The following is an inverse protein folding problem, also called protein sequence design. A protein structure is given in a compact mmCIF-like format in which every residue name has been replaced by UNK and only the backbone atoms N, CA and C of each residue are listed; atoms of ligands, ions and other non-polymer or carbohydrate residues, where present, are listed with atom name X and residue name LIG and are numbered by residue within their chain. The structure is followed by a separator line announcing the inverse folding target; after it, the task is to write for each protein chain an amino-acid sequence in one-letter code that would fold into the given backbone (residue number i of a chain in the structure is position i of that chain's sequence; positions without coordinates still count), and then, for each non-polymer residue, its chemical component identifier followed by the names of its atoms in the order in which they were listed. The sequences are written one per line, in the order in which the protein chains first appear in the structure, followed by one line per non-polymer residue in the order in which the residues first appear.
data_IF_290810238561
#
_entry.id   IF_290810238561
#
_cell.length_a   1.000
_cell.length_b   1.000
_cell.length_c   1.000
_cell.angle_alpha   90.00
_cell.angle_beta   90.00
_cell.angle_gamma   90.00
#
_symmetry.space_group_name_H-M   'P 1'
#
loop_
_entity.id
_entity.type
_entity.pdbx_description
1 polymer ?
#
# COMPACT_ATOMS: atom_id res chain seq x y z
N UNK A 1 -23.89 -5.85 3.82
CA UNK A 1 -25.04 -4.39 2.71
C UNK A 1 -23.93 -3.32 3.01
N UNK A 2 -23.18 -2.92 3.65
CA UNK A 2 -22.44 -1.16 3.03
C UNK A 2 -21.25 -2.05 2.73
N UNK A 3 -20.17 -3.06 2.58
CA UNK A 3 -19.44 -3.26 1.92
C UNK A 3 -19.45 -3.35 0.46
N UNK A 4 -20.84 -3.79 -0.50
CA UNK A 4 -21.25 -4.09 -1.70
C UNK A 4 -21.44 -2.25 -2.17
N UNK A 5 -21.98 -1.39 -1.41
CA UNK A 5 -22.02 -0.15 -1.72
C UNK A 5 -21.05 0.80 -1.37
N UNK A 6 -19.95 0.46 -0.57
CA UNK A 6 -18.39 1.15 -0.89
C UNK A 6 -17.69 0.71 -1.95
N UNK A 7 -17.84 -0.79 -2.83
CA UNK A 7 -17.33 -1.04 -3.93
C UNK A 7 -18.12 -0.68 -5.07
N UNK A 8 -18.79 0.00 -5.29
CA UNK A 8 -20.03 0.25 -6.16
C UNK A 8 -19.82 1.66 -6.18
N UNK A 9 -19.65 2.48 -5.54
CA UNK A 9 -19.58 3.86 -5.14
C UNK A 9 -18.15 4.53 -4.49
N UNK A 10 -17.09 3.72 -4.59
CA UNK A 10 -15.63 3.83 -4.08
C UNK A 10 -15.71 5.60 -4.43
N UNK A 11 -15.31 5.67 -5.56
CA UNK A 11 -15.01 7.42 -5.75
C UNK A 11 -16.58 8.28 -5.26
N UNK A 12 -17.58 7.98 -4.72
CA UNK A 12 -18.44 8.78 -4.07
C UNK A 12 -18.12 9.09 -2.81
N UNK A 13 -17.62 7.41 -2.03
CA UNK A 13 -17.35 7.30 -0.85
C UNK A 13 -15.83 8.76 -0.55
N UNK A 14 -14.90 8.53 -1.76
CA UNK A 14 -13.78 9.09 -1.69
C UNK A 14 -14.32 10.40 -1.56
N UNK A 15 -14.84 10.99 -2.37
CA UNK A 15 -14.89 12.22 -2.94
C UNK A 15 -15.82 13.10 -1.24
N UNK A 16 -16.85 11.76 -0.92
CA UNK A 16 -17.59 12.27 0.60
C UNK A 16 -16.03 12.74 1.60
N UNK A 17 -15.27 11.53 1.43
CA UNK A 17 -14.11 11.58 2.31
C UNK A 17 -13.38 12.81 2.57
N UNK A 18 -13.19 13.61 1.54
CA UNK A 18 -12.51 14.74 1.33
C UNK A 18 -13.31 15.79 1.68
N UNK A 19 -14.47 15.80 2.42
CA UNK A 19 -15.34 16.63 2.58
C UNK A 19 -14.91 17.00 4.20
N UNK A 20 -14.06 15.94 4.64
CA UNK A 20 -13.45 16.17 6.25
C UNK A 20 -12.82 17.01 5.97
N UNK A 21 -12.21 17.77 5.20
CA UNK A 21 -11.17 19.23 4.98
C UNK A 21 -12.10 19.94 4.88
N UNK A 22 -12.99 20.32 4.27
CA UNK A 22 -14.22 21.96 5.19
C UNK A 22 -14.82 21.91 6.19
N UNK A 23 -14.99 20.50 6.83
CA UNK A 23 -15.73 20.47 7.58
C UNK A 23 -14.35 20.48 8.81
N UNK A 24 -13.54 20.52 8.76
CA UNK A 24 -12.69 20.67 9.83
C UNK A 24 -11.61 22.79 9.62
N UNK A 25 -12.65 22.86 8.47
CA UNK A 25 -12.13 24.64 8.22
C UNK A 25 -13.28 24.85 9.02
N UNK A 26 -14.52 24.71 8.97
CA UNK A 26 -16.20 25.07 9.49
C UNK A 26 -15.92 25.15 11.18
N UNK A 27 -15.58 23.67 11.28
CA UNK A 27 -15.25 23.48 12.76
C UNK A 27 -14.77 23.71 13.58
N UNK A 28 -13.43 25.03 12.99
CA UNK A 28 -12.09 26.04 13.65
C UNK A 28 -12.95 26.90 13.26
N UNK A 29 -13.48 27.71 12.39
CA UNK A 29 -14.42 28.49 12.43
C UNK A 29 -15.65 28.54 13.40
N UNK A 30 -16.29 27.97 13.55
CA UNK A 30 -17.16 27.96 14.56
C UNK A 30 -16.90 27.84 15.92
N UNK A 31 -15.93 27.02 16.57
CA UNK A 31 -15.67 26.84 17.84
C UNK A 31 -13.71 26.96 17.70
N UNK A 32 -13.26 28.71 17.99
CA UNK A 32 -11.78 28.46 17.81
C UNK A 32 -10.91 27.75 18.49
N UNK A 33 -11.60 27.49 20.01
CA UNK A 33 -10.71 26.62 21.17
C UNK A 33 -10.75 25.36 19.94
N UNK A 34 -11.41 24.56 19.12
CA UNK A 34 -11.22 23.27 18.58
C UNK A 34 -9.94 23.18 17.92
N UNK A 35 -9.68 24.24 17.43
CA UNK A 35 -8.16 24.39 16.59
C UNK A 35 -7.06 23.41 18.03
N UNK A 36 -6.82 23.94 18.88
CA UNK A 36 -5.64 23.51 20.16
C UNK A 36 -6.27 21.59 20.38
N UNK A 37 -7.50 21.18 20.05
CA UNK A 37 -7.74 19.55 19.95
C UNK A 37 -7.03 18.95 19.03
N UNK A 38 -7.73 19.79 17.56
CA UNK A 38 -7.03 18.97 16.20
C UNK A 38 -5.30 19.48 15.98
N UNK A 39 -4.65 20.39 17.11
CA UNK A 39 -3.35 20.61 16.46
C UNK A 39 -2.40 19.06 17.03
N UNK A 40 -2.74 18.59 18.08
CA UNK A 40 -2.07 17.33 17.92
C UNK A 40 -2.20 16.68 16.78
N UNK A 41 -3.29 15.49 16.76
CA UNK A 41 -3.97 14.55 16.03
C UNK A 41 -3.26 15.14 14.73
N UNK A 42 -3.25 16.34 14.07
CA UNK A 42 -3.00 17.31 13.01
C UNK A 42 -1.44 17.18 12.50
N UNK A 43 -0.75 17.28 13.86
CA UNK A 43 0.78 17.28 13.83
C UNK A 43 1.08 15.74 13.34
N UNK A 44 0.21 14.68 14.20
CA UNK A 44 0.83 13.64 14.30
C UNK A 44 0.71 12.67 13.10
N UNK A 45 -0.73 13.69 11.79
CA UNK A 45 -0.47 12.81 10.64
C UNK A 45 0.04 13.31 9.72
N UNK A 46 0.77 14.60 10.34
CA UNK A 46 1.13 15.51 8.86
C UNK A 46 2.78 14.65 9.01
N UNK A 47 3.66 14.20 10.47
CA UNK A 47 4.61 13.70 10.56
C UNK A 47 4.30 12.18 9.83
N UNK A 48 3.00 11.67 10.12
CA UNK A 48 2.97 10.21 9.81
C UNK A 48 3.32 10.69 7.91
N UNK A 49 2.99 11.23 7.34
CA UNK A 49 2.97 11.73 5.72
C UNK A 49 3.83 11.51 5.25
N UNK A 50 5.14 12.44 5.90
CA UNK A 50 6.34 12.61 5.67
C UNK A 50 7.31 11.46 6.27
N UNK A 51 7.08 10.88 6.97
CA UNK A 51 8.10 9.63 7.12
C UNK A 51 7.64 8.56 5.93
N UNK A 52 6.02 8.27 5.91
CA UNK A 52 5.48 7.57 4.52
C UNK A 52 6.41 8.18 3.34
N UNK A 53 5.99 9.17 2.90
CA UNK A 53 6.68 9.84 1.81
C UNK A 53 8.41 9.55 1.47
N UNK A 54 9.45 9.79 2.86
CA UNK A 54 10.17 9.39 2.69
C UNK A 54 11.28 8.30 2.80
N UNK A 55 10.12 6.90 3.06
CA UNK A 55 10.39 5.37 3.07
C UNK A 55 10.22 5.55 1.50
N UNK A 56 8.92 5.94 1.02
CA UNK A 56 8.81 5.58 -0.63
C UNK A 56 9.76 5.73 -0.90
N UNK A 57 10.76 7.51 -1.07
CA UNK A 57 11.62 7.41 -1.89
C UNK A 57 12.86 6.89 -1.69
N UNK A 58 13.19 6.55 -0.36
CA UNK A 58 13.58 5.56 -0.22
C UNK A 58 14.04 4.06 -0.23
N UNK A 59 12.80 3.59 -0.74
CA UNK A 59 12.62 2.58 -1.16
C UNK A 59 12.87 2.27 -2.24
N UNK A 60 12.74 2.92 -3.29
CA UNK A 60 12.78 2.53 -4.70
C UNK A 60 12.72 1.26 -5.65
N UNK A 61 11.55 1.10 -5.23
CA UNK A 61 11.22 -0.29 -4.78
C UNK A 61 10.68 -0.43 -6.92
N UNK A 62 11.17 -1.72 -7.44
CA UNK A 62 10.70 -1.79 -8.64
C UNK A 62 10.43 -3.05 -8.95
N UNK A 63 9.53 -3.57 -9.85
CA UNK A 63 9.63 -5.21 -9.88
C UNK A 63 10.83 -5.51 -10.74
N UNK A 64 11.32 -6.88 -10.12
CA UNK A 64 12.64 -7.49 -11.34
C UNK A 64 11.70 -8.34 -11.61
N UNK A 65 11.02 -9.61 -11.19
CA UNK A 65 9.99 -10.68 -11.57
C UNK A 65 8.59 -10.27 -11.13
N UNK A 66 7.65 -11.04 -11.92
CA UNK A 66 6.16 -11.07 -11.63
C UNK A 66 5.86 -12.42 -11.82
N UNK A 67 4.70 -13.20 -12.05
CA UNK A 67 4.29 -14.78 -12.09
C UNK A 67 2.90 -14.66 -11.94
N UNK A 68 2.37 -15.74 -12.35
CA UNK A 68 1.24 -15.61 -11.85
C UNK A 68 0.91 -17.29 -12.26
N UNK A 69 0.17 -17.83 -11.04
CA UNK A 69 -0.03 -19.03 -10.93
C UNK A 69 -1.62 -19.26 -10.85
N UNK A 70 -2.05 -19.97 -12.01
CA UNK A 70 -3.51 -20.39 -12.24
C UNK A 70 -4.21 -21.36 -11.60
N UNK A 71 -3.45 -22.15 -11.40
CA UNK A 71 -3.80 -23.27 -9.86
C UNK A 71 -4.13 -22.83 -8.98
N UNK A 72 -3.46 -22.02 -8.12
CA UNK A 72 -4.00 -21.51 -7.06
C UNK A 72 -4.38 -19.99 -6.42
N UNK A 73 -4.64 -19.14 -8.10
CA UNK A 73 -5.20 -18.01 -8.13
C UNK A 73 -4.52 -17.09 -7.15
N UNK A 74 -2.90 -16.98 -7.42
CA UNK A 74 -2.20 -15.78 -6.77
C UNK A 74 -1.01 -15.09 -7.84
N UNK A 75 -0.64 -14.35 -7.70
CA UNK A 75 0.52 -14.26 -7.79
C UNK A 75 1.85 -13.85 -7.29
N UNK A 76 3.02 -13.75 -7.51
CA UNK A 76 4.43 -13.78 -6.71
C UNK A 76 4.99 -12.41 -7.75
N UNK A 77 5.07 -11.80 -6.95
CA UNK A 77 6.29 -10.60 -7.50
C UNK A 77 7.19 -10.16 -6.53
N UNK A 78 8.58 -10.05 -7.01
CA UNK A 78 10.07 -10.29 -6.63
C UNK A 78 10.48 -8.50 -6.93
N UNK A 79 10.43 -7.74 -5.85
CA UNK A 79 10.66 -6.45 -6.04
C UNK A 79 12.57 -6.27 -5.94
N UNK A 80 13.06 -5.42 -6.37
CA UNK A 80 14.51 -4.93 -5.75
C UNK A 80 14.07 -3.30 -5.52
N UNK A 81 14.87 -3.64 -4.17
CA UNK A 81 15.47 -2.13 -3.55
C UNK A 81 16.30 -1.69 -3.68
N UNK A 82 16.37 -0.48 -3.81
CA UNK A 82 17.35 0.66 -3.66
C UNK A 82 18.53 -0.15 -2.42
N UNK A 83 19.62 0.45 -2.34
CA UNK A 83 20.66 0.33 -1.67
C UNK A 83 20.04 1.35 -0.52
N UNK A 84 19.40 2.23 -0.39
CA UNK A 84 19.42 3.01 1.05
C UNK A 84 17.74 2.13 1.74
N UNK A 85 17.29 1.58 0.82
CA UNK A 85 15.76 1.15 2.00
C UNK A 85 16.03 -0.30 2.81
N UNK A 86 15.33 -0.10 4.16
CA UNK A 86 15.32 -1.36 4.63
C UNK A 86 15.31 -2.61 4.43
N UNK A 87 15.76 -3.57 4.35
CA UNK A 87 15.58 -5.20 4.22
C UNK A 87 14.55 -5.64 5.05
N UNK A 88 13.28 -5.83 4.78
CA UNK A 88 12.68 -6.59 5.81
C UNK A 88 13.33 -8.24 6.23
N UNK A 89 12.74 -8.34 7.51
CA UNK A 89 13.24 -9.73 8.21
C UNK A 89 12.25 -10.58 8.02
N UNK A 90 12.70 -11.65 8.80
CA UNK A 90 11.43 -12.43 8.74
C UNK A 90 9.66 -12.49 9.76
N UNK A 91 8.81 -12.69 9.33
CA UNK A 91 7.71 -12.25 9.86
C UNK A 91 7.32 -10.73 9.71
N UNK A 92 7.76 -10.41 9.25
CA UNK A 92 7.05 -8.66 8.48
C UNK A 92 7.10 -8.60 6.90
N UNK A 93 6.43 -7.73 7.30
CA UNK A 93 5.01 -7.03 6.49
C UNK A 93 5.59 -5.85 5.61
N UNK A 94 4.75 -5.47 4.79
CA UNK A 94 5.48 -4.37 3.72
C UNK A 94 3.72 -3.58 3.16
N UNK A 95 3.24 -2.58 3.27
CA UNK A 95 2.46 -2.26 2.35
C UNK A 95 2.76 -1.80 0.96
N UNK A 96 2.13 -2.59 0.47
CA UNK A 96 2.48 -2.90 -1.38
C UNK A 96 1.27 -1.68 -2.02
N UNK A 97 1.80 -1.15 -3.17
CA UNK A 97 0.93 0.01 -3.91
C UNK A 97 1.67 -0.44 -5.18
N UNK A 98 0.60 -0.13 -6.43
CA UNK A 98 0.90 -0.39 -7.92
C UNK A 98 0.11 1.13 -8.32
N UNK A 99 0.41 2.20 -8.45
CA UNK A 99 -0.41 3.06 -8.79
C UNK A 99 -0.58 3.29 -10.24
N UNK A 100 0.83 2.71 -10.52
CA UNK A 100 0.67 3.09 -12.32
C UNK A 100 0.17 1.71 -13.43
N UNK A 101 -0.46 0.64 -12.74
CA UNK A 101 -1.02 -0.24 -12.99
C UNK A 101 -2.41 -0.01 -12.84
N UNK A 102 -2.50 -0.06 -11.77
CA UNK A 102 -4.17 0.22 -11.15
C UNK A 102 -4.68 1.58 -11.05
N UNK A 103 -4.07 2.44 -11.65
CA UNK A 103 -4.53 3.88 -12.19
C UNK A 103 -5.32 4.60 -10.94
N UNK A 104 -5.69 3.83 -10.04
CA UNK A 104 -6.13 4.45 -8.46
C UNK A 104 -6.16 3.95 -7.30
N UNK A 105 -5.14 3.70 -7.12
CA UNK A 105 -4.88 3.08 -5.82
C UNK A 105 -3.46 3.62 -5.15
N UNK A 106 -3.72 5.01 -4.47
CA UNK A 106 -3.09 5.04 -3.07
C UNK A 106 -2.73 4.54 -2.29
N UNK A 107 -3.72 3.73 -2.19
CA UNK A 107 -3.95 2.87 -0.88
C UNK A 107 -3.00 1.47 -0.83
N UNK A 108 -1.60 1.98 -0.22
CA UNK A 108 -1.07 0.62 -0.71
C UNK A 108 -1.85 -0.96 0.57
N UNK A 109 -1.64 -1.95 0.02
CA UNK A 109 -1.94 -3.21 0.58
C UNK A 109 -1.38 -3.91 1.68
N UNK A 110 -1.18 -4.24 3.18
CA UNK A 110 -0.47 -4.91 3.43
C UNK A 110 -0.20 -6.38 3.07
N UNK A 111 1.38 -7.11 2.91
CA UNK A 111 1.43 -8.02 2.43
C UNK A 111 2.49 -8.65 3.06
N UNK A 112 2.48 -9.93 3.90
CA UNK A 112 4.00 -10.58 4.59
C UNK A 112 4.86 -10.76 3.14
N UNK A 113 6.54 -10.27 3.83
CA UNK A 113 7.38 -11.14 3.10
C UNK A 113 7.32 -12.22 2.73
N UNK A 114 7.64 -12.96 1.40
CA UNK A 114 7.63 -14.78 1.80
C UNK A 114 9.17 -14.89 1.55
N UNK A 115 10.42 -14.21 1.07
CA UNK A 115 11.74 -13.91 1.11
C UNK A 115 12.06 -12.60 1.18
N UNK A 116 13.27 -13.04 1.19
CA UNK A 116 14.74 -11.71 0.98
C UNK A 116 15.65 -12.53 0.69
N UNK A 117 16.02 -12.24 -0.28
CA UNK A 117 17.72 -12.50 -1.04
C UNK A 117 18.00 -10.96 -0.84
N UNK A 118 19.39 -11.14 0.74
CA UNK A 118 19.62 -9.70 0.81
C UNK A 118 21.08 -9.70 0.02
N UNK A 119 21.74 -10.54 -0.97
CA UNK A 119 22.64 -9.71 -1.88
C UNK A 119 21.81 -9.24 -2.60
N UNK A 120 21.32 -9.60 -3.41
CA UNK A 120 20.35 -9.16 -4.65
C UNK A 120 19.29 -7.78 -4.17
N UNK A 121 19.31 -7.69 -2.75
CA UNK A 121 17.94 -6.42 -2.29
C UNK A 121 17.00 -6.58 -2.55
N UNK A 122 16.15 -8.29 -3.35
CA UNK A 122 15.14 -8.33 -3.57
C UNK A 122 14.41 -9.19 -2.37
N UNK A 123 13.09 -8.87 -2.64
CA UNK A 123 11.95 -8.99 -1.34
C UNK A 123 10.79 -9.71 -2.48
N UNK A 124 10.68 -11.17 -1.87
CA UNK A 124 8.93 -11.42 -2.67
C UNK A 124 7.53 -11.16 -1.98
N UNK A 125 6.60 -11.40 -2.25
CA UNK A 125 5.49 -10.93 -2.06
C UNK A 125 4.58 -11.64 -2.77
N UNK A 126 3.68 -12.68 -1.75
CA UNK A 126 2.43 -13.06 -2.55
C UNK A 126 1.28 -12.82 -2.12
N UNK A 127 0.46 -12.35 -3.21
CA UNK A 127 -1.20 -11.72 -3.52
C UNK A 127 -1.81 -12.60 -3.99
N UNK A 128 -2.53 -13.19 -2.65
CA UNK A 128 -4.12 -13.98 -3.09
C UNK A 128 -4.74 -13.24 -3.77
N UNK A 129 -5.70 -13.79 -5.32
CA UNK A 129 -7.05 -13.08 -5.84
C UNK A 129 -7.39 -13.30 -4.35
N UNK A 130 -8.72 -11.81 -4.52
CA UNK A 130 -9.92 -12.37 -3.70
C UNK A 130 -10.80 -12.53 -4.46
N UNK A 131 -12.01 -13.23 -4.55
CA UNK A 131 -13.38 -13.86 -5.05
C UNK A 131 -14.08 -12.28 -5.52
N UNK A 132 -14.18 -11.25 -5.15
CA UNK A 132 -14.29 -10.01 -5.81
C UNK A 132 -13.37 -9.45 -6.68
N UNK A 133 -14.52 -9.17 -8.03
CA UNK A 133 -13.97 -9.03 -9.00
C UNK A 133 -13.09 -7.02 -9.19
N UNK A 134 -13.71 -6.72 -8.41
CA UNK A 134 -13.63 -5.20 -8.20
C UNK A 134 -12.38 -4.91 -6.83
N UNK A 135 -11.67 -6.26 -5.98
CA UNK A 135 -10.69 -5.55 -5.17
C UNK A 135 -9.34 -5.58 -5.26
N UNK A 136 -8.59 -4.93 -4.86
CA UNK A 136 -7.45 -4.35 -5.01
C UNK A 136 -6.37 -5.90 -5.92
N UNK A 137 -5.89 -6.71 -4.79
CA UNK A 137 -5.67 -7.69 -5.31
C UNK A 137 -6.27 -9.17 -6.48
N UNK A 138 -7.39 -8.80 -6.46
CA UNK A 138 -7.45 -9.39 -7.66
C UNK A 138 -7.17 -8.88 -8.96
N UNK A 139 -7.42 -7.37 -9.19
CA UNK A 139 -6.94 -6.62 -10.09
C UNK A 139 -5.49 -6.45 -9.86
N UNK A 140 -5.06 -6.86 -8.99
CA UNK A 140 -3.37 -6.81 -9.17
C UNK A 140 -3.25 -8.44 -10.03
N UNK A 141 -3.63 -9.03 -9.15
CA UNK A 141 -3.43 -10.84 -9.82
C UNK A 141 -3.65 -10.62 -11.61
N UNK A 142 -5.38 -9.92 -12.00
CA UNK A 142 -5.33 -9.74 -13.33
C UNK A 142 -4.47 -8.70 -14.22
N UNK A 143 -3.20 -8.37 -13.58
CA UNK A 143 -2.65 -7.34 -14.03
C UNK A 143 -1.67 -7.95 -14.01
N UNK A 144 -1.03 -8.63 -13.35
CA UNK A 144 0.08 -9.63 -13.70
C UNK A 144 0.08 -11.22 -14.71
N UNK A 145 -1.38 -11.50 -14.51
CA UNK A 145 -1.83 -12.19 -15.84
C UNK A 145 -1.77 -11.87 -16.77
N UNK A 146 -2.23 -10.50 -16.93
CA UNK A 146 -2.02 -9.97 -18.59
C UNK A 146 -0.10 -9.18 -18.86
N UNK A 147 0.11 -9.28 -17.81
CA UNK A 147 1.60 -9.05 -18.54
C UNK A 147 1.59 -7.06 -18.16
N UNK A 148 0.81 -6.88 -17.48
CA UNK A 148 0.97 -4.93 -16.91
C UNK A 148 2.06 -4.85 -15.92
N UNK A 149 2.58 -5.81 -14.88
CA UNK A 149 3.48 -5.96 -14.20
C UNK A 149 4.78 -6.39 -14.78
N UNK A 150 5.51 -5.67 -15.06
CA UNK A 150 7.03 -5.99 -15.52
C UNK A 150 8.07 -5.68 -15.18
N UNK A 151 9.02 -5.97 -15.41
CA UNK A 151 10.43 -5.57 -15.16
C UNK A 151 10.55 -4.35 -15.25
N UNK A 152 11.39 -3.33 -13.95
CA UNK A 152 11.15 -2.01 -14.05
C UNK A 152 10.18 -1.67 -13.89
N UNK A 153 8.53 -1.71 -13.22
CA UNK A 153 7.55 -1.64 -13.33
C UNK A 153 7.71 -0.84 -11.65
N UNK A 154 7.23 0.53 -11.72
CA UNK A 154 7.69 1.23 -10.14
C UNK A 154 6.49 0.76 -9.34
N UNK A 155 6.55 0.28 -8.32
CA UNK A 155 5.68 0.09 -7.15
C UNK A 155 5.81 0.50 -5.64
N UNK A 156 4.76 0.89 -5.04
CA UNK A 156 4.55 1.62 -3.93
C UNK A 156 5.12 0.60 -2.60
N UNK A 157 6.59 0.76 -1.68
CA UNK A 157 6.63 0.02 -1.17
C UNK A 157 6.95 0.63 0.28
N UNK A 158 6.01 0.86 1.28
CA UNK A 158 6.10 1.13 2.70
C UNK A 158 6.48 0.29 3.56
N UNK A 159 7.61 0.21 4.89
CA UNK A 159 7.99 -0.47 5.67
C UNK A 159 9.58 -0.74 5.43
N UNK A 160 9.82 -1.45 6.18
CA UNK A 160 8.96 -3.01 6.77
C UNK A 160 8.32 -2.66 7.67
N UNK A 161 7.35 -3.33 7.97
CA UNK A 161 6.57 -3.04 9.76
C UNK A 161 5.94 -4.76 9.86
N UNK A 162 6.29 -4.88 11.56
CA UNK A 162 5.83 -5.92 12.16
C UNK A 162 7.00 -6.22 12.80
N UNK A 163 6.88 -6.49 14.02
CA UNK A 163 7.70 -7.57 14.83
C UNK A 163 7.84 -8.63 15.22
N UNK A 164 6.68 -9.35 14.53
CA UNK A 164 6.60 -10.86 14.56
C UNK A 164 7.63 -11.74 15.32
N UNK A 165 8.20 -11.64 16.36
CA UNK A 165 9.45 -12.48 16.43
C UNK A 165 8.51 -14.24 16.30
N UNK A 166 8.88 -14.52 15.32
CA UNK A 166 8.69 -16.03 15.38
C UNK A 166 9.70 -16.95 16.18
N UNK A 167 9.66 -17.52 17.81
CA UNK A 167 10.45 -17.94 17.89
C UNK A 167 11.41 -19.14 17.55
N UNK A 168 12.69 -19.04 17.26
CA UNK A 168 13.34 -20.14 17.03
C UNK A 168 13.25 -21.38 17.55
#
# INVERSE_FOLDING_TARGET
SSLLLRRAAFWLFRLLHLLFVPMLVMAALHYPKLVWALLPPALNYAADLVLRARSQARAGAAVSRASYNAGGDFATVVVRLSATAALPGAGQFVLLGAPSVLGCAVDPHPFSVAWVDAAAREASVVVKATASAGGWTRRFCDAVQAGRVVPGTPLTWLGPYGSLQVPL
#
